data_IF_361468405420
#
_entry.id   IF_361468405420
#
_cell.length_a   1.000
_cell.length_b   1.000
_cell.length_c   1.000
_cell.angle_alpha   90.00
_cell.angle_beta   90.00
_cell.angle_gamma   90.00
#
_symmetry.space_group_name_H-M   'P 1'
#
loop_
_entity.id
_entity.type
_entity.pdbx_description
1 polymer ?
#
# COMPACT_ATOMS: atom_id res chain seq x y z
N UNK A 1 8.34 8.82 16.34
CA UNK A 1 7.70 9.18 14.93
C UNK A 1 6.35 9.62 14.71
N UNK A 2 5.21 10.37 14.22
CA UNK A 2 4.13 10.46 13.95
C UNK A 2 4.10 9.51 12.95
N UNK A 3 3.08 8.79 12.20
CA UNK A 3 2.86 8.04 11.09
C UNK A 3 2.22 8.93 10.75
N UNK A 4 2.11 9.14 9.14
CA UNK A 4 1.81 9.92 8.32
C UNK A 4 0.40 9.40 7.42
N UNK A 5 -0.82 9.45 7.70
CA UNK A 5 -1.91 8.91 7.20
C UNK A 5 -2.23 9.68 5.58
N UNK A 6 -2.17 8.61 4.68
CA UNK A 6 -2.41 9.07 3.53
C UNK A 6 -3.73 8.62 3.10
N UNK A 7 -4.50 9.30 2.41
CA UNK A 7 -5.79 8.92 1.75
C UNK A 7 -5.27 8.96 0.33
N UNK A 8 -6.10 8.06 -0.93
CA UNK A 8 -5.89 8.01 -1.86
C UNK A 8 -5.41 8.63 -2.28
N UNK A 9 -6.20 9.84 -2.88
CA UNK A 9 -5.80 11.46 -3.20
C UNK A 9 -4.16 11.84 -3.22
N UNK A 10 -3.73 11.34 -1.99
CA UNK A 10 -2.60 11.57 -1.45
C UNK A 10 -1.88 10.79 -1.90
N UNK A 11 -1.67 9.35 -2.15
CA UNK A 11 -1.15 8.39 -2.91
C UNK A 11 -0.81 8.57 -4.43
N UNK A 12 -1.99 9.27 -4.97
CA UNK A 12 -2.17 9.47 -6.21
C UNK A 12 -0.71 10.88 -6.54
N UNK A 13 -1.05 11.68 -5.45
CA UNK A 13 0.22 12.47 -6.14
C UNK A 13 1.14 12.34 -5.82
N UNK A 14 1.97 11.21 -4.95
CA UNK A 14 3.10 10.29 -4.54
C UNK A 14 3.64 9.36 -5.80
N UNK A 15 2.74 8.64 -6.27
CA UNK A 15 2.33 7.94 -7.46
C UNK A 15 1.53 7.95 -8.46
N UNK A 16 1.70 8.48 -8.71
CA UNK A 16 0.85 9.10 -10.47
C UNK A 16 0.37 8.04 -11.55
N UNK A 17 -0.66 6.92 -10.91
CA UNK A 17 -1.27 5.72 -11.41
C UNK A 17 -2.76 5.89 -10.79
N UNK A 18 -3.55 5.40 -11.91
CA UNK A 18 -4.72 5.54 -12.02
C UNK A 18 -5.55 4.14 -10.49
N UNK A 19 -6.62 5.16 -10.34
CA UNK A 19 -6.88 4.29 -9.05
C UNK A 19 -7.38 2.62 -9.14
N UNK A 20 -7.80 2.59 -10.67
CA UNK A 20 -8.01 1.12 -10.72
C UNK A 20 -6.94 0.28 -10.75
N UNK A 21 -5.99 1.16 -11.35
CA UNK A 21 -4.53 0.54 -10.94
C UNK A 21 -3.56 -0.14 -10.24
N UNK A 22 -3.77 0.65 -9.18
CA UNK A 22 -3.75 0.78 -7.37
C UNK A 22 -4.70 -0.55 -6.50
N UNK A 23 -5.67 -0.82 -7.53
CA UNK A 23 -6.71 -1.93 -6.80
C UNK A 23 -6.48 -3.29 -7.38
N UNK A 24 -5.96 -3.08 -8.90
CA UNK A 24 -5.72 -4.20 -9.39
C UNK A 24 -4.28 -4.55 -8.76
N UNK A 25 -3.25 -3.71 -8.47
CA UNK A 25 -1.58 -4.20 -8.07
C UNK A 25 -1.88 -5.23 -6.14
N UNK A 26 -2.90 -4.28 -5.56
CA UNK A 26 -3.14 -4.51 -4.73
C UNK A 26 -3.85 -5.92 -4.32
N UNK A 27 -4.70 -6.44 -5.36
CA UNK A 27 -5.23 -7.30 -5.38
C UNK A 27 -3.65 -8.29 -5.40
N UNK A 28 -3.10 -8.02 -6.46
CA UNK A 28 -1.75 -9.08 -6.89
C UNK A 28 -0.77 -8.48 -5.87
N UNK A 29 -0.72 -8.59 -4.40
CA UNK A 29 0.11 -7.95 -3.56
C UNK A 29 1.08 -7.48 -3.91
N UNK A 30 1.28 -6.34 -5.34
CA UNK A 30 2.02 -5.72 -5.30
C UNK A 30 2.20 -4.13 -5.21
N UNK A 31 1.53 -3.87 -4.06
CA UNK A 31 1.12 -2.83 -3.59
C UNK A 31 0.60 -2.26 -2.03
N UNK A 32 0.97 -1.52 -1.42
CA UNK A 32 0.47 -1.53 -0.36
C UNK A 32 -0.84 -1.71 0.22
N UNK A 33 -1.10 -2.34 1.33
CA UNK A 33 -2.81 -3.18 1.51
C UNK A 33 -2.53 -1.45 2.20
N UNK A 34 -4.32 -0.73 2.47
CA UNK A 34 -5.30 -0.06 3.20
C UNK A 34 -5.36 -0.97 4.26
N UNK A 35 -5.33 0.50 5.65
CA UNK A 35 -5.80 0.55 7.06
C UNK A 35 -6.97 0.96 6.99
N UNK A 36 -7.65 0.15 7.20
CA UNK A 36 -9.20 0.86 8.10
C UNK A 36 -9.12 2.02 9.09
N UNK A 37 -9.62 2.65 9.44
CA UNK A 37 -9.95 3.50 10.56
C UNK A 37 -11.26 4.33 10.38
N UNK A 38 -12.62 3.55 11.27
CA UNK A 38 -13.49 4.27 11.46
C UNK A 38 -14.67 4.31 10.01
N UNK A 39 -14.11 3.12 9.50
CA UNK A 39 -14.68 2.82 7.93
C UNK A 39 -13.86 4.00 6.52
N UNK A 40 -13.01 4.30 7.06
CA UNK A 40 -12.50 5.28 6.04
C UNK A 40 -11.07 4.52 5.54
N UNK A 41 -10.42 4.06 4.39
CA UNK A 41 -9.46 3.70 3.99
C UNK A 41 -8.24 4.44 4.24
N UNK A 42 -6.94 4.32 5.07
CA UNK A 42 -5.56 5.12 4.53
C UNK A 42 -4.62 4.15 4.54
N UNK A 43 -3.54 4.49 3.43
CA UNK A 43 -1.89 4.02 3.64
C UNK A 43 -1.27 4.80 4.38
N UNK A 44 -0.38 4.17 4.82
CA UNK A 44 0.87 5.03 6.03
C UNK A 44 2.22 5.63 4.81
N UNK A 45 2.58 6.33 5.26
CA UNK A 45 4.05 7.27 4.55
C UNK A 45 4.76 6.49 4.23
N UNK A 46 4.93 5.94 5.75
CA UNK A 46 6.12 5.08 5.47
C UNK A 46 6.11 3.44 4.46
N UNK A 47 4.85 2.75 4.36
CA UNK A 47 4.90 1.80 3.42
C UNK A 47 4.56 2.44 1.84
N UNK A 48 3.95 3.46 1.36
CA UNK A 48 3.92 3.70 0.40
C UNK A 48 5.66 4.27 -0.12
N UNK A 49 6.17 5.09 0.43
CA UNK A 49 7.91 4.73 0.52
C UNK A 49 8.72 4.31 0.16
N UNK A 50 8.62 2.94 1.54
CA UNK A 50 9.20 1.89 0.90
C UNK A 50 8.57 1.04 -0.63
N UNK A 51 7.78 1.16 -0.88
CA UNK A 51 6.96 0.69 -2.60
C UNK A 51 7.72 1.36 -3.28
N UNK A 52 7.85 2.70 -3.31
CA UNK A 52 8.57 3.41 -4.16
C UNK A 52 10.31 2.93 -3.87
N UNK A 53 11.12 3.09 -2.93
CA UNK A 53 12.44 2.65 -2.88
C UNK A 53 12.41 1.29 -3.28
N UNK A 54 12.04 0.45 -2.78
CA UNK A 54 11.75 -1.13 -2.81
C UNK A 54 11.59 -2.28 -4.05
N UNK A 55 10.17 -1.24 -4.92
CA UNK A 55 9.50 -1.62 -5.61
C UNK A 55 8.57 -2.20 -5.27
N UNK A 56 7.68 -3.07 -6.65
CA UNK A 56 6.71 -3.59 -6.57
C UNK A 56 7.61 -5.72 -6.09
N UNK A 57 8.74 -6.47 -6.35
CA UNK A 57 9.07 -7.28 -5.61
C UNK A 57 9.28 -7.51 -4.46
N UNK A 58 9.54 -6.70 -3.53
CA UNK A 58 9.83 -6.53 -2.28
C UNK A 58 8.26 -6.57 -1.48
N UNK A 59 7.41 -5.82 -1.90
CA UNK A 59 6.01 -5.92 -1.55
C UNK A 59 5.45 -6.56 -1.73
N UNK A 60 5.61 -7.25 -2.56
CA UNK A 60 4.97 -8.95 -3.27
C UNK A 60 5.74 -10.23 -2.20
N UNK A 61 6.76 -10.40 -1.86
CA UNK A 61 6.91 -10.56 -0.83
C UNK A 61 6.85 -11.22 0.45
N UNK A 62 6.89 -9.67 1.09
CA UNK A 62 6.46 -9.14 2.21
C UNK A 62 5.17 -9.54 2.74
N UNK A 63 4.23 -9.46 1.65
CA UNK A 63 2.75 -9.33 1.81
C UNK A 63 2.91 -11.23 1.76
N UNK A 64 2.89 -11.69 0.73
CA UNK A 64 3.04 -13.17 0.25
C UNK A 64 3.03 -13.60 2.37
N UNK A 65 4.21 -13.51 2.66
CA UNK A 65 4.72 -13.79 3.92
C UNK A 65 3.73 -13.88 5.18
N UNK A 66 3.43 -12.11 4.52
CA UNK A 66 2.44 -12.17 5.76
C UNK A 66 1.02 -12.48 5.68
N UNK A 67 0.59 -13.23 4.32
CA UNK A 67 -0.88 -13.69 4.06
C UNK A 67 -0.72 -15.51 4.76
N UNK A 68 0.42 -15.66 4.86
CA UNK A 68 1.11 -17.23 5.00
C UNK A 68 1.06 -17.52 6.35
N UNK A 69 1.66 -16.47 7.18
CA UNK A 69 1.77 -16.40 8.77
C UNK A 69 0.19 -16.40 9.37
N UNK A 70 -0.61 -15.99 8.26
CA UNK A 70 -1.98 -15.72 9.18
C UNK A 70 -3.18 -16.73 8.96
N UNK A 71 -2.57 -17.86 7.89
CA UNK A 71 -3.49 -18.68 7.48
C UNK A 71 -3.47 -20.13 8.31
#
# INVERSE_FOLDING_TARGET
MNERLLRRKDVQEIIPISTAAIYAKMKDLKFPQVHKYGGTAFWKLSEIQEYIEKGEEYVYKKLLEKKEKVS
#
